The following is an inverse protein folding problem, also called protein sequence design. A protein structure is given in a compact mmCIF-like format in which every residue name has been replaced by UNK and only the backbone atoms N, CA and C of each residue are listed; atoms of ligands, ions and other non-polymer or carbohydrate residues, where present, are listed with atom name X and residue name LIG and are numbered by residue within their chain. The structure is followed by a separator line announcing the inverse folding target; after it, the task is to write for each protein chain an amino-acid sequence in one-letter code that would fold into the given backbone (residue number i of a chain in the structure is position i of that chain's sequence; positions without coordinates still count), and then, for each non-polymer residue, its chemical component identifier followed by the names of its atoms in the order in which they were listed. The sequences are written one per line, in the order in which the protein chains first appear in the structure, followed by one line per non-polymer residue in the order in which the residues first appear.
data_IF_423895129144
#
_entry.id   IF_423895129144
#
_cell.length_a   1.000
_cell.length_b   1.000
_cell.length_c   1.000
_cell.angle_alpha   90.00
_cell.angle_beta   90.00
_cell.angle_gamma   90.00
#
_symmetry.space_group_name_H-M   'P 1'
#
loop_
_entity.id
_entity.type
_entity.pdbx_description
1 polymer ?
#
# COMPACT_ATOMS: atom_id res chain seq x y z
N UNK A 1 -4.79 23.71 -25.41
CA UNK A 1 -4.13 22.34 -25.13
C UNK A 1 -5.12 21.61 -24.25
N UNK A 2 -5.26 20.40 -25.47
CA UNK A 2 -6.55 19.59 -24.96
C UNK A 2 -5.12 18.01 -24.40
N UNK A 3 -5.96 18.10 -22.92
CA UNK A 3 -5.11 17.00 -22.30
C UNK A 3 -5.74 15.43 -22.85
N UNK A 4 -4.73 14.50 -23.09
CA UNK A 4 -5.19 13.55 -23.48
C UNK A 4 -5.55 12.70 -22.40
N UNK A 5 -7.09 11.64 -22.87
CA UNK A 5 -7.53 11.03 -21.81
C UNK A 5 -6.04 10.02 -20.60
N UNK A 6 -6.48 9.76 -19.48
CA UNK A 6 -5.50 8.97 -18.84
C UNK A 6 -5.96 7.80 -18.93
N UNK A 7 -5.39 7.01 -19.75
CA UNK A 7 -5.68 5.47 -19.66
C UNK A 7 -4.82 4.21 -18.90
N UNK A 8 -5.89 3.86 -17.91
CA UNK A 8 -5.55 2.77 -17.13
C UNK A 8 -4.77 1.24 -17.83
N UNK A 9 -4.03 1.80 -18.89
CA UNK A 9 -3.98 0.40 -19.74
C UNK A 9 -2.18 -0.08 -19.18
N UNK A 10 -2.30 -1.15 -18.75
CA UNK A 10 -0.69 -1.88 -18.23
C UNK A 10 -0.25 -2.42 -19.82
N UNK A 11 1.56 -1.11 -20.00
CA UNK A 11 2.05 -1.46 -21.26
C UNK A 11 3.64 -2.62 -20.34
N UNK A 12 3.24 -3.56 -20.96
CA UNK A 12 4.26 -4.31 -21.04
C UNK A 12 6.01 -4.18 -20.77
N UNK A 13 6.04 -2.63 -20.99
CA UNK A 13 7.02 -2.53 -20.25
C UNK A 13 6.71 -1.87 -18.89
N UNK A 14 5.92 -2.26 -18.30
CA UNK A 14 5.17 -1.99 -16.73
C UNK A 14 4.49 -1.21 -16.54
N UNK A 15 3.78 -0.76 -15.14
CA UNK A 15 2.90 0.37 -14.80
C UNK A 15 3.88 1.40 -14.64
N UNK A 16 4.59 2.13 -16.17
CA UNK A 16 4.81 3.80 -15.85
C UNK A 16 4.06 4.67 -15.77
N UNK A 17 4.00 5.44 -14.79
CA UNK A 17 3.42 6.79 -14.67
C UNK A 17 3.73 7.42 -15.99
N UNK A 18 2.10 6.87 -16.94
CA UNK A 18 2.43 7.85 -18.70
C UNK A 18 2.67 9.27 -18.56
N UNK A 19 3.76 9.73 -19.52
CA UNK A 19 4.41 11.05 -19.46
C UNK A 19 3.49 12.60 -18.89
N UNK A 20 2.59 12.68 -18.61
CA UNK A 20 1.96 13.47 -17.67
C UNK A 20 2.17 13.91 -16.58
N UNK A 21 2.43 12.84 -15.32
CA UNK A 21 2.83 13.65 -14.40
C UNK A 21 3.76 14.58 -13.92
N UNK A 22 3.55 15.85 -14.10
CA UNK A 22 4.31 16.85 -13.78
C UNK A 22 5.52 16.89 -12.99
N UNK A 23 7.09 17.07 -12.85
CA UNK A 23 7.72 16.96 -12.13
C UNK A 23 7.62 17.87 -11.12
N UNK A 24 7.29 17.33 -9.46
CA UNK A 24 7.14 18.14 -8.52
C UNK A 24 5.58 18.29 -8.03
N UNK A 25 4.69 17.62 -8.59
CA UNK A 25 3.17 17.08 -8.40
C UNK A 25 3.82 16.36 -7.28
N UNK A 26 2.93 17.48 -6.24
CA UNK A 26 2.97 16.79 -4.74
C UNK A 26 2.05 14.90 -4.34
N UNK A 27 3.59 14.46 -4.37
CA UNK A 27 2.94 13.54 -3.45
C UNK A 27 2.47 14.15 -2.31
N UNK A 28 0.96 13.54 -2.14
CA UNK A 28 0.06 13.42 -1.20
C UNK A 28 0.62 12.84 -0.80
N UNK A 29 1.67 12.91 0.70
CA UNK A 29 1.99 12.51 1.52
C UNK A 29 1.42 12.52 2.80
N UNK A 30 0.39 12.64 2.09
CA UNK A 30 -1.23 11.88 3.64
C UNK A 30 -0.52 11.15 4.12
N UNK A 31 -0.09 11.16 5.84
CA UNK A 31 0.14 9.67 6.34
C UNK A 31 -1.43 8.89 6.49
N UNK A 32 -1.75 8.48 5.37
CA UNK A 32 -2.93 7.73 5.63
C UNK A 32 -2.26 6.84 6.47
N UNK A 33 -3.20 6.49 7.08
CA UNK A 33 -2.70 5.52 8.14
C UNK A 33 -2.45 4.24 7.29
N UNK A 34 -1.31 3.57 7.57
CA UNK A 34 -1.36 2.57 6.65
C UNK A 34 -2.09 1.64 6.76
N UNK A 35 -2.50 0.56 6.13
CA UNK A 35 -3.32 -0.68 5.61
C UNK A 35 -1.82 -1.76 5.94
N UNK A 36 -2.39 -2.48 6.70
CA UNK A 36 -1.44 -4.02 5.99
C UNK A 36 -2.31 -5.04 6.66
N UNK A 37 -2.19 -6.18 6.12
CA UNK A 37 -2.56 -8.05 6.05
C UNK A 37 -1.82 -8.01 7.28
N UNK A 38 -2.90 -8.93 8.08
CA UNK A 38 -2.03 -9.44 9.51
C UNK A 38 -1.21 -10.77 8.49
N UNK A 39 -0.41 -11.21 9.26
CA UNK A 39 0.44 -12.21 9.06
C UNK A 39 0.02 -13.67 9.02
N UNK A 40 -0.64 -13.62 10.01
CA UNK A 40 -0.82 -14.40 10.47
C UNK A 40 -2.46 -15.28 10.22
N UNK A 41 -3.85 -14.38 10.27
CA UNK A 41 -5.20 -14.29 9.40
C UNK A 41 -5.55 -13.48 8.25
N UNK A 42 -4.44 -12.85 7.73
CA UNK A 42 -4.46 -12.68 6.68
C UNK A 42 -5.11 -11.25 6.28
N UNK A 43 -6.22 -10.93 7.47
CA UNK A 43 -7.33 -9.86 7.18
C UNK A 43 -6.36 -8.17 7.18
N UNK A 44 -7.07 -7.97 6.92
CA UNK A 44 -6.61 -6.16 6.19
C UNK A 44 -6.96 -5.53 6.94
N UNK A 45 -6.36 -4.60 7.80
CA UNK A 45 -6.86 -3.56 8.93
C UNK A 45 -5.55 -2.42 8.66
N UNK A 46 -5.93 -1.42 9.69
CA UNK A 46 -5.18 -0.64 9.97
C UNK A 46 -3.95 -0.98 10.45
N UNK A 47 -2.76 0.05 10.51
CA UNK A 47 -1.30 0.09 11.12
C UNK A 47 -1.43 0.28 12.67
N UNK A 48 -2.86 0.59 13.32
CA UNK A 48 -2.98 0.78 14.84
C UNK A 48 -3.51 -0.46 15.36
N UNK A 49 -4.01 -1.38 14.83
CA UNK A 49 -4.94 -2.20 15.00
C UNK A 49 -3.83 -3.65 15.01
N UNK A 50 -2.74 -2.89 14.57
CA UNK A 50 -1.72 -4.50 14.53
C UNK A 50 0.09 -3.70 15.16
N UNK A 51 0.00 -5.46 15.54
CA UNK A 51 1.07 -5.65 16.36
C UNK A 51 2.44 -6.14 16.09
N UNK A 52 3.44 -5.43 16.16
CA UNK A 52 5.03 -6.16 15.37
C UNK A 52 5.52 -7.40 16.02
N UNK A 53 5.27 -8.97 15.83
CA UNK A 53 6.21 -9.83 16.24
C UNK A 53 6.72 -10.42 15.67
N UNK A 54 7.72 -11.12 16.12
CA UNK A 54 8.96 -11.69 15.52
C UNK A 54 9.00 -13.25 15.56
N UNK A 55 9.04 -13.54 13.86
CA UNK A 55 8.21 -14.33 13.48
C UNK A 55 9.13 -15.26 12.20
N UNK A 56 9.74 -16.40 12.25
CA UNK A 56 10.74 -17.10 11.36
C UNK A 56 11.45 -16.47 11.53
N UNK A 57 12.38 -15.23 12.37
CA UNK A 57 13.26 -14.57 12.25
C UNK A 57 13.56 -13.06 12.03
N UNK A 58 11.93 -12.68 11.41
CA UNK A 58 11.62 -11.19 10.80
C UNK A 58 10.30 -10.71 11.86
N UNK A 59 10.70 -9.35 11.35
CA UNK A 59 9.84 -8.58 12.13
C UNK A 59 8.05 -8.99 11.34
N UNK A 60 7.01 -8.93 11.58
CA UNK A 60 5.88 -9.17 11.00
C UNK A 60 4.80 -8.73 11.67
N UNK A 61 3.64 -8.15 10.63
CA UNK A 61 2.45 -7.46 11.28
C UNK A 61 1.15 -8.59 11.98
N UNK A 62 0.76 -8.69 13.21
CA UNK A 62 -0.56 -9.33 13.29
C UNK A 62 -1.53 -8.39 14.09
N UNK A 63 -2.42 -8.96 14.14
CA UNK A 63 -3.55 -8.62 14.55
C UNK A 63 -3.14 -7.50 16.25
N UNK A 64 -3.39 -6.78 16.91
CA UNK A 64 -3.45 -6.69 18.45
C UNK A 64 -4.10 -7.51 19.19
N UNK A 65 -5.65 -8.04 18.96
CA UNK A 65 -6.32 -8.25 19.76
C UNK A 65 -6.37 -9.64 19.17
N UNK A 66 -6.68 -10.63 19.88
CA UNK A 66 -7.72 -12.04 19.45
C UNK A 66 -7.35 -12.32 18.36
N UNK A 67 -6.17 -12.55 17.30
CA UNK A 67 -6.24 -13.01 16.31
C UNK A 67 -6.61 -14.43 15.97
N UNK A 68 -7.33 -14.55 15.29
CA UNK A 68 -7.97 -15.94 15.20
C UNK A 68 -8.06 -16.18 13.55
N UNK A 69 -7.38 -17.35 13.19
CA UNK A 69 -7.07 -17.76 12.03
C UNK A 69 -8.31 -18.00 11.14
#
# INVERSE_FOLDING_TARGET
MSSAPHTNVISDDGLRYSRGKPPGGAILSSARPGFMSCFKCGGFRPLAELASKRILGANHKVCKEGCKR
#
